data_IF_435293937036
#
_entry.id   IF_435293937036
#
_cell.length_a   1.000
_cell.length_b   1.000
_cell.length_c   1.000
_cell.angle_alpha   90.00
_cell.angle_beta   90.00
_cell.angle_gamma   90.00
#
_symmetry.space_group_name_H-M   'P 1'
#
loop_
_entity.id
_entity.type
_entity.pdbx_description
1 polymer ?
#
# COMPACT_ATOMS: atom_id res chain seq x y z
N UNK A 1 13.71 36.35 -2.39
CA UNK A 1 14.41 35.95 -1.36
C UNK A 1 12.81 34.92 -0.49
N UNK A 2 13.38 33.78 0.71
CA UNK A 2 12.35 33.44 1.75
C UNK A 2 12.03 34.88 2.56
N UNK A 3 11.21 34.55 3.45
CA UNK A 3 10.28 35.05 4.78
C UNK A 3 9.48 34.48 4.87
N UNK A 4 9.30 34.86 6.32
CA UNK A 4 8.09 33.97 7.35
C UNK A 4 7.06 35.12 7.57
N UNK A 5 5.80 34.74 7.68
CA UNK A 5 4.92 35.48 8.28
C UNK A 5 3.68 34.68 9.14
N UNK A 6 3.11 35.13 9.81
CA UNK A 6 1.49 34.60 10.24
C UNK A 6 0.55 34.41 9.57
N UNK A 7 0.26 33.19 9.54
CA UNK A 7 -1.09 33.45 9.04
C UNK A 7 -2.37 33.08 10.54
N UNK A 8 -4.03 33.80 10.31
CA UNK A 8 -5.01 32.91 11.46
C UNK A 8 -5.55 32.47 10.77
N UNK A 9 -5.97 31.43 11.26
CA UNK A 9 -7.32 30.61 11.04
C UNK A 9 -7.87 30.11 12.53
N UNK A 10 -9.43 30.30 13.00
CA UNK A 10 -9.89 30.51 13.68
C UNK A 10 -9.12 31.11 15.20
N UNK A 11 -8.95 30.31 15.85
CA UNK A 11 -7.98 30.64 16.90
C UNK A 11 -6.68 30.82 17.13
N UNK A 12 -6.19 29.93 16.01
CA UNK A 12 -4.54 29.27 15.86
C UNK A 12 -4.18 30.46 14.96
N UNK A 13 -2.60 30.77 15.14
CA UNK A 13 -1.28 31.41 14.56
C UNK A 13 -0.60 30.60 13.87
N UNK A 14 -0.28 30.58 12.85
CA UNK A 14 0.65 29.49 11.74
C UNK A 14 1.79 30.39 11.50
N UNK A 15 2.69 29.77 11.51
CA UNK A 15 3.94 30.39 10.50
C UNK A 15 4.08 29.97 9.32
N UNK A 16 4.17 30.49 8.43
CA UNK A 16 4.45 30.10 7.13
C UNK A 16 5.31 30.96 6.26
N UNK A 17 6.32 30.09 5.61
CA UNK A 17 7.73 30.69 5.16
C UNK A 17 7.08 30.81 3.45
N UNK A 18 7.63 31.94 3.01
CA UNK A 18 7.25 32.04 1.29
C UNK A 18 8.16 32.35 1.04
N UNK A 19 8.34 32.22 -0.46
CA UNK A 19 9.00 32.93 -1.69
C UNK A 19 8.17 33.67 -2.65
N UNK A 20 8.66 34.67 -2.93
CA UNK A 20 8.34 35.71 -3.72
C UNK A 20 9.41 35.60 -4.98
N UNK A 21 8.44 35.91 -5.96
CA UNK A 21 9.08 35.88 -7.43
C UNK A 21 8.23 36.92 -8.16
N UNK A 22 8.96 37.74 -9.47
CA UNK A 22 8.00 38.84 -9.90
C UNK A 22 8.00 38.27 -10.93
N UNK A 23 6.37 37.79 -11.63
CA UNK A 23 5.67 37.36 -12.78
C UNK A 23 5.21 38.59 -13.63
N UNK A 24 5.76 38.56 -14.69
CA UNK A 24 4.72 39.86 -15.97
C UNK A 24 4.99 40.99 -14.83
N UNK A 25 6.46 41.53 -13.97
CA UNK A 25 6.25 42.57 -13.58
C UNK A 25 5.48 42.48 -12.03
N UNK A 26 4.72 41.69 -11.50
CA UNK A 26 3.55 41.44 -10.22
C UNK A 26 4.72 40.70 -8.90
N UNK A 27 4.67 41.19 -7.59
CA UNK A 27 5.78 40.60 -7.07
C UNK A 27 4.50 39.36 -6.71
N UNK A 28 4.53 38.31 -6.39
CA UNK A 28 3.59 37.02 -6.19
C UNK A 28 4.47 36.15 -5.72
N UNK A 29 3.60 35.26 -4.58
CA UNK A 29 4.24 34.06 -3.70
C UNK A 29 4.13 32.99 -4.57
N UNK A 30 5.11 32.56 -5.13
CA UNK A 30 5.76 31.33 -5.75
C UNK A 30 5.49 29.80 -5.00
N UNK A 31 5.95 30.02 -3.70
CA UNK A 31 5.78 28.87 -2.69
C UNK A 31 5.26 29.31 -1.39
N UNK A 32 4.44 28.76 -0.98
CA UNK A 32 4.44 28.88 0.79
C UNK A 32 4.70 27.09 0.99
N UNK A 33 5.02 27.30 2.61
CA UNK A 33 5.08 26.22 3.50
C UNK A 33 4.68 26.48 4.76
N UNK A 34 4.09 25.69 5.37
CA UNK A 34 3.35 25.92 6.40
C UNK A 34 4.23 25.21 7.62
N UNK A 35 4.38 26.09 8.53
CA UNK A 35 5.67 25.81 9.80
C UNK A 35 4.83 25.09 10.51
N UNK A 36 3.40 25.10 10.90
CA UNK A 36 2.56 24.91 11.84
C UNK A 36 2.60 26.15 12.98
N UNK A 37 2.56 25.48 14.13
CA UNK A 37 1.76 26.38 14.99
C UNK A 37 3.55 27.01 16.04
N UNK A 38 3.03 27.94 16.34
CA UNK A 38 4.91 28.12 17.49
C UNK A 38 4.95 26.80 18.51
N UNK A 39 3.75 25.96 18.92
CA UNK A 39 3.81 24.66 19.49
C UNK A 39 4.94 23.88 18.50
N UNK A 40 4.38 23.81 17.48
CA UNK A 40 5.33 22.75 16.29
C UNK A 40 6.24 23.03 16.31
N UNK A 41 6.77 24.47 16.06
CA UNK A 41 8.45 25.01 15.81
C UNK A 41 8.92 24.95 16.78
N UNK A 42 8.90 25.21 17.87
CA UNK A 42 9.53 24.88 18.86
C UNK A 42 10.05 23.46 19.35
N UNK A 43 9.12 21.86 19.39
CA UNK A 43 9.21 20.88 19.16
C UNK A 43 9.82 20.70 17.51
N UNK A 44 10.30 21.01 16.68
CA UNK A 44 10.98 20.88 15.80
C UNK A 44 12.19 21.48 16.51
N UNK A 45 12.46 22.40 16.49
CA UNK A 45 13.90 22.91 16.97
C UNK A 45 14.18 22.42 17.86
N UNK A 46 13.69 21.92 19.26
CA UNK A 46 14.23 21.78 20.32
C UNK A 46 14.35 20.11 20.18
N UNK A 47 13.52 19.38 19.63
CA UNK A 47 13.97 17.97 19.70
C UNK A 47 14.32 17.65 18.19
N UNK A 48 14.43 18.56 17.18
CA UNK A 48 14.76 17.99 16.07
C UNK A 48 13.83 17.14 15.21
N UNK A 49 14.16 16.98 14.26
CA UNK A 49 13.28 16.15 13.11
C UNK A 49 14.18 14.62 13.91
N UNK A 50 13.10 14.10 15.04
CA UNK A 50 13.33 12.32 15.51
C UNK A 50 11.88 11.85 14.97
N UNK A 51 12.40 10.80 15.05
CA UNK A 51 11.57 9.66 15.13
C UNK A 51 10.58 9.85 13.52
N UNK A 52 11.28 9.80 12.20
CA UNK A 52 11.05 9.76 10.99
C UNK A 52 11.06 8.28 10.82
N UNK A 53 9.98 7.35 11.25
CA UNK A 53 9.33 6.21 11.06
C UNK A 53 9.30 5.82 9.24
N UNK A 54 10.63 5.83 8.50
CA UNK A 54 10.47 5.72 7.40
C UNK A 54 10.04 3.83 6.97
N UNK A 55 9.11 3.33 6.30
CA UNK A 55 8.78 2.32 6.64
C UNK A 55 9.00 1.74 4.48
N UNK A 56 10.20 1.82 4.32
CA UNK A 56 10.12 0.91 2.78
C UNK A 56 9.39 -0.25 2.74
N UNK A 57 8.79 -0.41 1.57
CA UNK A 57 8.11 -1.57 1.38
C UNK A 57 8.53 -1.98 0.32
N UNK A 58 8.67 -3.25 -0.61
CA UNK A 58 8.75 -4.10 -1.88
C UNK A 58 7.32 -3.84 -2.21
N UNK A 59 7.60 -3.72 -3.69
CA UNK A 59 6.68 -3.33 -4.44
C UNK A 59 6.57 -3.95 -5.64
N UNK A 60 7.50 -5.02 -6.05
CA UNK A 60 7.82 -4.98 -7.94
C UNK A 60 7.16 -5.97 -7.81
N UNK A 61 7.29 -7.37 -7.27
CA UNK A 61 6.31 -8.28 -7.07
C UNK A 61 4.84 -8.45 -7.14
N UNK A 62 4.83 -7.65 -6.17
CA UNK A 62 3.33 -7.32 -6.20
C UNK A 62 2.40 -6.87 -6.84
N UNK A 63 3.18 -5.34 -7.44
CA UNK A 63 2.54 -4.62 -8.84
C UNK A 63 2.58 -5.58 -9.85
N UNK A 64 3.62 -6.54 -9.89
CA UNK A 64 3.65 -7.25 -11.03
C UNK A 64 2.36 -8.47 -11.73
N UNK A 65 2.68 -9.20 -10.11
CA UNK A 65 1.35 -9.87 -10.19
C UNK A 65 -0.16 -9.32 -10.37
N UNK A 66 -0.63 -7.97 -9.39
CA UNK A 66 -1.84 -7.60 -9.56
C UNK A 66 -2.21 -6.87 -10.98
N UNK A 67 -0.78 -6.40 -12.17
CA UNK A 67 -0.79 -6.12 -13.36
C UNK A 67 -1.54 -7.35 -14.39
N UNK A 68 -0.74 -8.53 -14.21
CA UNK A 68 -0.98 -10.21 -14.84
C UNK A 68 -2.27 -10.59 -14.26
N UNK A 69 -2.75 -10.40 -13.33
CA UNK A 69 -4.01 -10.63 -12.78
C UNK A 69 -5.25 -9.47 -13.31
N UNK A 70 -5.27 -8.26 -13.82
CA UNK A 70 -5.89 -7.64 -14.88
C UNK A 70 -5.85 -8.21 -16.02
N UNK A 71 -4.64 -8.73 -16.63
CA UNK A 71 -4.86 -9.51 -18.04
C UNK A 71 -5.40 -10.94 -17.74
N UNK A 72 -5.00 -11.57 -17.57
CA UNK A 72 -5.69 -12.81 -17.42
C UNK A 72 -6.73 -13.39 -16.44
N UNK A 73 -7.16 -12.00 -15.70
CA UNK A 73 -8.38 -12.57 -14.65
C UNK A 73 -8.05 -13.43 -13.82
N UNK A 74 -6.80 -13.84 -13.36
CA UNK A 74 -6.81 -14.84 -12.38
C UNK A 74 -7.46 -15.14 -10.94
N UNK A 75 -7.57 -14.37 -10.26
CA UNK A 75 -8.59 -13.61 -9.25
C UNK A 75 -9.99 -14.30 -9.31
N UNK A 76 -10.33 -14.01 -10.75
CA UNK A 76 -12.15 -13.99 -11.19
C UNK A 76 -12.33 -15.29 -11.31
N UNK A 77 -11.22 -16.47 -12.20
CA UNK A 77 -11.25 -17.74 -12.40
C UNK A 77 -11.17 -18.59 -11.18
N UNK A 78 -10.46 -17.71 -10.40
CA UNK A 78 -10.46 -19.22 -9.20
C UNK A 78 -11.53 -18.97 -8.34
N UNK A 79 -12.25 -17.84 -7.97
CA UNK A 79 -12.96 -17.05 -7.16
C UNK A 79 -14.55 -17.57 -7.90
N UNK A 80 -14.77 -18.03 -9.76
CA UNK A 80 -15.51 -19.11 -9.82
C UNK A 80 -15.92 -20.39 -9.74
N UNK A 81 -14.76 -20.65 -9.60
CA UNK A 81 -14.31 -22.37 -9.52
C UNK A 81 -14.14 -22.95 -8.35
N UNK A 82 -13.14 -22.09 -7.12
CA UNK A 82 -13.66 -22.58 -5.84
C UNK A 82 -14.52 -22.20 -4.97
N UNK A 83 -15.61 -20.46 -5.77
CA UNK A 83 -16.32 -20.03 -4.92
C UNK A 83 -15.84 -19.12 -3.45
N UNK A 84 -16.73 -18.35 -3.44
CA UNK A 84 -17.21 -17.41 -2.12
C UNK A 84 -17.91 -17.02 -1.46
N UNK A 85 -17.89 -17.68 -0.43
CA UNK A 85 -19.51 -17.93 0.57
C UNK A 85 -19.21 -16.61 2.27
N UNK A 86 -18.45 -16.10 1.85
CA UNK A 86 -18.45 -15.28 3.54
C UNK A 86 -17.50 -13.67 2.69
N UNK A 87 -17.55 -12.74 4.38
CA UNK A 87 -16.69 -11.66 4.17
C UNK A 87 -15.44 -11.61 4.63
N UNK A 88 -14.40 -10.79 3.44
CA UNK A 88 -13.52 -11.02 3.44
C UNK A 88 -12.26 -11.55 2.57
N UNK A 89 -11.26 -12.06 2.12
CA UNK A 89 -10.21 -12.01 1.49
C UNK A 89 -11.37 -13.22 0.81
N UNK A 90 -11.12 -13.26 -0.62
CA UNK A 90 -11.66 -14.32 -1.73
C UNK A 90 -10.68 -15.45 -1.52
N UNK A 91 -10.72 -16.44 -2.00
CA UNK A 91 -10.03 -17.20 -2.82
C UNK A 91 -9.05 -17.78 -3.46
N UNK A 92 -9.23 -16.19 -4.68
CA UNK A 92 -8.60 -15.62 -5.60
C UNK A 92 -7.70 -14.74 -5.18
N UNK A 93 -7.81 -13.51 -4.11
CA UNK A 93 -6.76 -12.93 -3.34
C UNK A 93 -5.98 -13.71 -2.42
N UNK A 94 -6.08 -14.61 -2.00
CA UNK A 94 -5.08 -15.68 -0.99
C UNK A 94 -4.39 -16.44 -2.28
N UNK A 95 -4.60 -16.71 -3.38
CA UNK A 95 -3.87 -17.45 -4.48
C UNK A 95 -2.75 -16.51 -5.04
N UNK A 96 -3.09 -14.60 -5.35
CA UNK A 96 -2.46 -13.77 -5.70
C UNK A 96 -1.21 -13.73 -4.64
N UNK A 97 -1.92 -13.23 -3.36
CA UNK A 97 -0.82 -13.56 -2.70
C UNK A 97 0.59 -14.82 -2.39
N UNK A 98 -0.08 -15.47 -2.55
CA UNK A 98 0.80 -16.85 -2.63
C UNK A 98 1.92 -16.72 -3.67
N UNK A 99 1.45 -16.38 -5.06
CA UNK A 99 2.17 -16.16 -6.41
C UNK A 99 3.34 -14.77 -6.13
N UNK A 100 2.79 -13.67 -4.93
CA UNK A 100 3.41 -12.75 -5.09
C UNK A 100 4.74 -12.95 -4.24
N UNK A 101 4.67 -13.85 -2.87
CA UNK A 101 5.55 -14.64 -2.18
C UNK A 101 6.09 -15.30 -2.56
N UNK A 102 6.07 -16.23 -3.77
CA UNK A 102 6.58 -17.03 -4.37
C UNK A 102 7.52 -16.34 -5.49
N UNK A 103 7.43 -15.15 -6.00
CA UNK A 103 8.32 -13.87 -6.58
C UNK A 103 8.80 -13.21 -6.00
N UNK A 104 8.51 -12.79 -4.62
CA UNK A 104 9.51 -12.20 -3.73
C UNK A 104 10.35 -12.54 -2.86
N UNK A 105 9.61 -13.37 -2.06
CA UNK A 105 10.41 -13.87 -1.06
C UNK A 105 9.99 -15.25 -0.77
N UNK A 106 9.83 -16.35 -1.43
CA UNK A 106 9.13 -17.65 -1.00
C UNK A 106 9.55 -18.19 0.41
N UNK A 107 8.15 -18.04 1.27
CA UNK A 107 8.40 -18.83 2.47
C UNK A 107 6.90 -19.87 2.23
N UNK A 108 7.12 -20.08 3.88
CA UNK A 108 6.10 -21.28 4.25
C UNK A 108 5.02 -21.14 4.43
N UNK A 109 3.85 -21.46 4.62
CA UNK A 109 2.42 -20.45 4.96
C UNK A 109 2.52 -20.42 6.31
N UNK A 110 3.20 -20.48 6.76
CA UNK A 110 3.91 -20.59 8.40
C UNK A 110 3.79 -19.19 8.83
N UNK A 111 4.72 -18.42 7.87
CA UNK A 111 6.14 -17.43 7.26
C UNK A 111 5.11 -16.52 6.76
N UNK A 112 3.80 -16.67 5.96
CA UNK A 112 3.10 -16.09 4.93
C UNK A 112 2.45 -14.42 5.80
N UNK A 113 2.18 -14.56 7.00
CA UNK A 113 1.49 -13.50 7.31
C UNK A 113 2.60 -12.03 7.75
N UNK A 114 3.65 -13.11 8.37
CA UNK A 114 5.74 -12.21 8.47
C UNK A 114 5.68 -11.63 7.28
N UNK A 115 5.89 -12.23 6.08
CA UNK A 115 6.32 -11.91 4.79
C UNK A 115 5.09 -10.59 4.69
N UNK A 116 3.87 -10.83 4.64
CA UNK A 116 3.07 -10.08 3.70
C UNK A 116 3.26 -8.55 5.09
N UNK A 117 3.54 -8.48 6.13
CA UNK A 117 3.72 -7.20 6.76
C UNK A 117 4.33 -6.32 6.58
N UNK A 118 6.01 -7.07 5.84
CA UNK A 118 6.84 -5.90 5.14
C UNK A 118 6.88 -5.73 3.72
N UNK A 119 5.99 -6.19 2.84
CA UNK A 119 5.43 -6.23 1.64
C UNK A 119 4.17 -5.25 0.94
N UNK A 120 4.51 -4.55 -0.09
CA UNK A 120 3.27 -3.81 -0.37
C UNK A 120 2.07 -4.64 -0.11
N UNK A 121 1.68 -5.78 -0.52
CA UNK A 121 0.99 -6.56 -0.23
C UNK A 121 -0.31 -6.27 1.19
N UNK A 122 0.84 -5.93 2.28
CA UNK A 122 -0.22 -5.00 3.32
C UNK A 122 -0.66 -4.15 3.02
N UNK A 123 -0.58 -2.86 2.28
CA UNK A 123 -1.27 -1.94 1.56
C UNK A 123 -2.68 -2.29 1.37
N UNK A 124 -2.53 -3.47 0.29
CA UNK A 124 -3.83 -3.56 -0.68
C UNK A 124 -4.77 -4.51 -0.03
N UNK A 125 -4.09 -5.79 0.72
CA UNK A 125 -4.40 -6.86 0.85
C UNK A 125 -5.36 -6.75 2.71
N UNK A 126 -6.31 -7.41 2.79
CA UNK A 126 -6.18 -6.86 4.67
C UNK A 126 -5.69 -7.77 4.95
N UNK A 127 -5.60 -7.73 6.37
CA UNK A 127 -4.63 -8.82 7.33
C UNK A 127 -4.84 -10.48 7.07
N UNK A 128 -3.60 -11.20 7.01
CA UNK A 128 -4.65 -12.84 6.69
C UNK A 128 -3.55 -13.19 7.50
N UNK A 129 -3.88 -14.12 8.67
CA UNK A 129 -2.92 -15.14 9.20
C UNK A 129 -2.44 -16.06 8.73
N UNK A 130 -1.48 -16.97 9.54
CA UNK A 130 -0.69 -18.40 8.44
C UNK A 130 -1.93 -19.28 8.65
N UNK A 131 -3.02 -19.51 9.50
CA UNK A 131 -4.04 -20.25 10.03
C UNK A 131 -5.07 -19.79 8.24
N UNK A 132 -5.09 -18.82 7.91
CA UNK A 132 -5.95 -18.17 6.86
C UNK A 132 -5.81 -18.82 5.91
N UNK A 133 -4.85 -18.51 5.53
CA UNK A 133 -3.70 -19.46 4.29
C UNK A 133 -3.81 -20.98 3.93
N UNK A 134 -3.67 -21.39 5.82
CA UNK A 134 -3.93 -23.11 5.53
C UNK A 134 -5.30 -23.02 5.30
N UNK A 135 -6.60 -22.30 5.65
CA UNK A 135 -7.87 -22.88 5.71
C UNK A 135 -8.31 -22.93 4.03
N UNK A 136 -7.70 -21.57 3.58
CA UNK A 136 -7.84 -21.32 2.35
C UNK A 136 -7.17 -22.35 1.38
N UNK A 137 -5.85 -22.91 1.46
CA UNK A 137 -5.71 -23.73 0.32
C UNK A 137 -5.86 -25.34 0.89
N UNK A 138 -6.19 -25.51 1.99
CA UNK A 138 -6.88 -26.57 2.16
C UNK A 138 -8.29 -26.74 1.18
N UNK A 139 -9.43 -25.94 0.77
CA UNK A 139 -10.44 -26.05 -0.39
C UNK A 139 -9.68 -26.17 -1.81
N UNK A 140 -9.29 -26.09 -2.26
CA UNK A 140 -8.13 -26.72 -3.69
C UNK A 140 -7.63 -28.25 -3.87
N UNK A 141 -8.92 -28.74 -4.31
CA UNK A 141 -8.15 -30.01 -5.00
C UNK A 141 -8.05 -29.88 -6.37
N UNK A 142 -7.38 -31.02 -6.44
CA UNK A 142 -6.26 -31.58 -8.17
C UNK A 142 -7.17 -31.06 -8.29
N UNK A 143 -8.64 -31.54 -8.98
CA UNK A 143 -9.29 -31.55 -9.88
C UNK A 143 -9.51 -29.85 -9.96
N UNK A 144 -10.08 -29.07 -8.61
CA UNK A 144 -9.58 -27.81 -9.10
C UNK A 144 -8.65 -26.89 -9.39
N UNK A 145 -7.42 -27.28 -9.43
CA UNK A 145 -6.07 -26.80 -9.54
C UNK A 145 -6.22 -27.27 -11.09
N UNK A 146 -6.39 -28.14 -12.00
CA UNK A 146 -7.00 -28.49 -13.12
C UNK A 146 -7.59 -27.43 -13.85
N UNK A 147 -8.63 -27.05 -13.51
CA UNK A 147 -10.02 -26.44 -14.05
C UNK A 147 -9.54 -25.24 -14.37
N UNK A 148 -8.85 -24.70 -13.28
CA UNK A 148 -8.33 -23.77 -12.88
C UNK A 148 -6.87 -23.06 -14.23
N UNK A 149 -6.28 -24.03 -14.45
CA UNK A 149 -5.54 -23.78 -15.42
C UNK A 149 -5.70 -23.94 -16.82
N UNK A 150 -6.85 -24.78 -16.92
CA UNK A 150 -7.40 -25.41 -18.33
C UNK A 150 -8.01 -23.95 -18.74
N UNK A 151 -8.80 -23.51 -17.47
CA UNK A 151 -9.27 -22.10 -17.97
C UNK A 151 -8.93 -20.44 -18.01
N UNK A 152 -7.48 -20.77 -17.95
CA UNK A 152 -6.70 -19.84 -17.77
C UNK A 152 -5.39 -20.28 -19.31
N UNK A 153 -4.95 -21.19 -19.69
CA UNK A 153 -4.77 -21.75 -20.98
C UNK A 153 -5.45 -21.18 -22.16
N UNK A 154 -6.83 -21.08 -21.99
CA UNK A 154 -7.50 -20.96 -22.98
C UNK A 154 -7.66 -19.39 -23.41
N UNK A 155 -7.30 -18.35 -22.28
CA UNK A 155 -7.31 -17.09 -22.55
C UNK A 155 -6.23 -16.28 -23.16
#
# INVERSE_FOLDING_TARGET
MPYYTFKRSGKNRYLVLRWKKRIGGIPTVVKEVSVGTAANLAEILENGINDIVLKSYTAGSTLSVLYMDKKIGLRDTVNRIIGHKGNGMSPGDYMLLFVMNRLSDPCSKNSMEKWMNRDYASIIFPKASSQDFWNVMDRFSDKDMKDIQDSIRDK
#
